data_IF_477614394422
#
_entry.id   IF_477614394422
#
_cell.length_a   1.000
_cell.length_b   1.000
_cell.length_c   1.000
_cell.angle_alpha   90.00
_cell.angle_beta   90.00
_cell.angle_gamma   90.00
#
_symmetry.space_group_name_H-M   'P 1'
#
loop_
_entity.id
_entity.type
_entity.pdbx_description
1 polymer ?
#
# COMPACT_ATOMS: atom_id res chain seq x y z
N UNK A 1 51.09 -5.62 33.27
CA UNK A 1 50.08 -4.99 32.31
C UNK A 1 48.50 -5.65 32.49
N UNK A 2 47.09 -5.62 32.86
CA UNK A 2 46.47 -5.65 33.24
C UNK A 2 45.56 -5.25 31.82
N UNK A 3 44.69 -6.06 31.11
CA UNK A 3 43.62 -5.38 29.96
C UNK A 3 42.51 -5.14 30.77
N UNK A 4 42.25 -3.68 29.92
CA UNK A 4 41.04 -2.97 30.13
C UNK A 4 39.70 -3.86 30.05
N UNK A 5 38.55 -3.51 31.02
CA UNK A 5 37.36 -4.10 30.94
C UNK A 5 36.29 -3.17 29.50
N UNK A 6 36.00 -4.33 28.97
CA UNK A 6 34.95 -4.44 27.74
C UNK A 6 34.16 -3.57 28.32
N UNK A 7 33.09 -2.86 27.36
CA UNK A 7 32.01 -2.04 27.96
C UNK A 7 30.88 -2.23 27.43
N UNK A 8 29.78 -2.55 28.72
CA UNK A 8 28.83 -3.23 28.71
C UNK A 8 27.54 -2.76 27.46
N UNK A 9 26.98 -4.16 27.02
CA UNK A 9 25.94 -4.17 26.05
C UNK A 9 24.52 -3.69 27.14
N UNK A 10 24.66 -2.18 27.63
CA UNK A 10 23.33 -2.07 28.05
C UNK A 10 23.30 -1.02 27.57
N UNK A 11 22.30 -0.58 27.31
CA UNK A 11 21.40 1.36 26.93
C UNK A 11 21.58 1.76 25.28
N UNK A 12 21.04 1.16 24.50
CA UNK A 12 20.16 1.89 23.61
C UNK A 12 19.15 1.34 23.30
N UNK A 13 17.70 0.91 23.84
CA UNK A 13 16.66 1.35 23.78
C UNK A 13 16.33 2.38 23.08
N UNK A 14 16.32 2.43 21.95
CA UNK A 14 15.86 3.80 20.99
C UNK A 14 14.27 3.72 21.35
N UNK A 15 13.99 4.67 21.90
CA UNK A 15 12.68 5.48 21.90
C UNK A 15 11.83 5.60 20.39
N UNK A 16 11.65 4.55 18.91
CA UNK A 16 11.60 4.53 18.34
C UNK A 16 9.78 4.36 18.57
N UNK A 17 8.82 4.90 18.28
CA UNK A 17 7.17 4.89 18.47
C UNK A 17 6.93 3.87 17.37
N UNK A 18 6.42 2.67 17.51
CA UNK A 18 5.24 1.67 17.03
C UNK A 18 4.82 2.10 15.92
N UNK A 19 4.69 1.61 14.38
CA UNK A 19 3.96 2.05 13.47
C UNK A 19 2.68 2.48 13.84
N UNK A 20 1.43 1.73 14.66
CA UNK A 20 -0.05 2.37 15.20
C UNK A 20 0.17 3.86 15.98
N UNK A 21 1.66 3.98 16.59
CA UNK A 21 1.91 5.03 17.04
C UNK A 21 1.96 6.78 16.11
N UNK A 22 2.95 6.36 15.26
CA UNK A 22 2.95 7.21 14.03
C UNK A 22 1.83 8.07 13.48
N UNK A 23 0.92 7.01 12.73
CA UNK A 23 -0.80 7.70 12.34
C UNK A 23 -1.10 8.46 13.46
N UNK A 24 -0.74 8.53 14.44
CA UNK A 24 -1.38 9.88 15.65
C UNK A 24 -1.54 11.06 15.85
N UNK A 25 -0.31 11.34 15.17
CA UNK A 25 0.42 12.55 15.48
C UNK A 25 0.19 13.46 14.26
N UNK A 26 -0.02 14.93 13.71
CA UNK A 26 0.11 16.29 13.32
C UNK A 26 -0.71 15.80 12.00
N UNK A 27 -2.09 16.24 12.31
CA UNK A 27 -2.43 17.01 10.94
C UNK A 27 -2.68 18.66 11.15
N UNK A 28 -2.02 19.57 10.48
CA UNK A 28 -1.92 20.93 9.94
C UNK A 28 -3.60 21.22 9.76
N UNK A 29 -4.16 22.19 10.35
CA UNK A 29 -5.79 22.74 10.54
C UNK A 29 -6.48 22.57 8.98
N UNK A 30 -6.79 21.92 8.52
CA UNK A 30 -8.15 21.84 7.83
C UNK A 30 -9.28 22.12 8.77
N UNK A 31 -9.38 23.84 9.00
CA UNK A 31 -10.38 23.63 9.97
C UNK A 31 -11.97 22.89 10.24
N UNK A 32 -11.93 22.36 11.43
CA UNK A 32 -12.64 21.51 12.37
C UNK A 32 -13.87 20.79 11.60
N UNK A 33 -13.62 20.09 9.98
CA UNK A 33 -14.23 19.07 9.35
C UNK A 33 -13.56 17.85 9.35
N UNK A 34 -14.80 16.77 10.12
CA UNK A 34 -14.32 15.47 9.72
C UNK A 34 -13.85 14.91 8.15
N UNK A 35 -13.04 14.04 8.27
CA UNK A 35 -12.37 13.93 7.10
C UNK A 35 -13.33 12.58 6.82
N UNK A 36 -13.88 12.59 5.52
CA UNK A 36 -14.64 11.71 5.06
C UNK A 36 -14.28 11.10 3.97
N UNK A 37 -14.13 9.24 4.28
CA UNK A 37 -13.60 8.24 3.89
C UNK A 37 -14.52 7.18 3.08
N UNK A 38 -15.15 6.59 1.87
CA UNK A 38 -15.86 6.23 0.97
C UNK A 38 -15.13 4.79 1.38
N UNK A 39 -15.61 3.74 1.59
CA UNK A 39 -15.25 2.51 1.91
C UNK A 39 -16.27 1.76 0.75
N UNK A 40 -15.48 0.46 -0.29
CA UNK A 40 -15.88 -0.21 -0.97
C UNK A 40 -16.23 -0.86 -0.38
N UNK A 41 -17.52 -1.47 0.56
CA UNK A 41 -18.11 -2.70 0.82
C UNK A 41 -18.20 -3.84 0.45
N UNK A 42 -18.54 -4.34 -1.00
CA UNK A 42 -18.53 -5.37 -1.38
C UNK A 42 -17.14 -5.73 -2.21
N UNK A 43 -16.17 -5.49 -1.90
CA UNK A 43 -14.52 -5.43 -2.40
C UNK A 43 -13.90 -6.56 -1.62
N UNK A 44 -12.83 -7.66 -2.24
CA UNK A 44 -12.03 -8.69 -1.17
C UNK A 44 -13.25 -10.16 -0.69
N UNK A 45 -12.61 -11.10 -0.23
CA UNK A 45 -12.82 -12.45 0.00
C UNK A 45 -13.52 -12.84 0.94
N UNK A 46 -13.75 -11.22 1.57
CA UNK A 46 -14.49 -11.42 3.29
C UNK A 46 -15.89 -10.61 3.67
N UNK A 47 -15.84 -10.13 1.94
CA UNK A 47 -16.71 -8.79 1.82
C UNK A 47 -18.27 -9.77 1.47
N UNK A 48 -19.43 -9.10 2.18
CA UNK A 48 -19.09 -7.45 2.97
C UNK A 48 -18.50 -7.48 4.52
N UNK A 49 -19.00 -8.91 5.26
CA UNK A 49 -19.10 -8.85 6.74
C UNK A 49 -17.30 -8.44 7.23
N UNK A 50 -16.09 -8.79 6.44
CA UNK A 50 -15.11 -8.19 7.08
C UNK A 50 -15.01 -6.83 6.75
N UNK A 51 -15.07 -6.01 5.51
CA UNK A 51 -15.44 -4.57 5.59
C UNK A 51 -16.19 -3.85 6.58
N UNK A 52 -17.27 -4.55 6.90
CA UNK A 52 -18.14 -3.67 7.60
C UNK A 52 -17.84 -3.86 9.13
N UNK A 53 -17.04 -4.95 9.71
CA UNK A 53 -16.62 -4.89 10.69
C UNK A 53 -15.05 -4.17 10.94
N UNK A 54 -14.62 -3.93 9.99
CA UNK A 54 -13.35 -2.83 10.12
C UNK A 54 -13.82 -1.73 9.48
N UNK A 55 -14.80 -1.19 9.40
CA UNK A 55 -15.71 0.29 9.44
C UNK A 55 -16.08 0.60 10.45
N UNK A 56 -16.63 -0.28 11.44
CA UNK A 56 -17.04 -0.44 12.56
C UNK A 56 -15.88 -0.29 13.64
N UNK A 57 -14.49 -0.80 13.89
CA UNK A 57 -13.49 -0.51 13.75
C UNK A 57 -12.90 0.82 13.84
N UNK A 58 -13.02 1.37 12.65
CA UNK A 58 -12.04 2.73 11.87
C UNK A 58 -13.09 3.99 12.37
N UNK A 59 -14.20 3.74 12.58
CA UNK A 59 -15.44 4.38 13.14
C UNK A 59 -15.14 4.89 14.85
N UNK A 60 -14.74 4.06 15.38
CA UNK A 60 -14.33 4.35 16.54
C UNK A 60 -13.50 5.64 17.03
N UNK A 61 -13.10 6.48 15.92
CA UNK A 61 -12.20 7.48 15.75
C UNK A 61 -13.55 8.44 15.24
N UNK A 62 -13.83 9.68 16.31
CA UNK A 62 -15.03 10.84 16.02
C UNK A 62 -14.52 11.89 15.49
N UNK A 63 -13.31 11.61 14.67
CA UNK A 63 -12.81 12.40 14.11
C UNK A 63 -13.15 11.87 12.64
N UNK A 64 -13.23 10.54 12.05
CA UNK A 64 -13.30 10.01 10.88
C UNK A 64 -14.66 9.85 10.54
N UNK A 65 -15.48 10.25 9.21
CA UNK A 65 -16.52 10.08 9.11
C UNK A 65 -16.62 8.94 7.33
N UNK A 66 -17.08 7.88 7.71
CA UNK A 66 -16.94 6.37 6.92
C UNK A 66 -18.80 6.52 5.69
N UNK A 67 -18.17 6.69 4.71
CA UNK A 67 -19.10 6.18 3.51
C UNK A 67 -19.09 4.46 3.35
N UNK A 68 -19.46 4.23 3.77
CA UNK A 68 -19.69 2.29 3.26
C UNK A 68 -20.64 2.22 1.79
N UNK A 69 -20.34 2.21 1.19
CA UNK A 69 -20.55 1.94 -0.27
C UNK A 69 -20.96 0.43 -0.72
N UNK A 70 -22.20 0.57 -0.57
CA UNK A 70 -22.44 -1.06 -1.67
C UNK A 70 -24.29 -1.39 -1.18
N UNK A 71 -24.45 -3.14 -1.57
CA UNK A 71 -26.07 -3.16 -1.15
C UNK A 71 -26.49 -2.87 -0.09
N UNK A 72 -27.37 -1.54 -0.07
CA UNK A 72 -27.69 -0.65 1.12
C UNK A 72 -28.92 -1.77 2.04
N UNK A 73 -29.37 -2.26 1.44
CA UNK A 73 -29.96 -3.67 2.26
C UNK A 73 -29.25 -4.61 3.09
N UNK A 74 -28.46 -5.03 1.94
CA UNK A 74 -27.29 -6.45 2.79
C UNK A 74 -26.85 -5.54 3.97
N UNK A 75 -26.22 -4.44 3.52
CA UNK A 75 -25.14 -3.61 4.46
C UNK A 75 -26.01 -3.29 6.08
N UNK A 76 -27.39 -3.07 6.02
CA UNK A 76 -28.12 -2.48 7.15
C UNK A 76 -28.54 -3.87 7.99
N UNK A 77 -28.52 -5.11 7.36
CA UNK A 77 -28.81 -6.16 7.99
C UNK A 77 -27.60 -6.63 8.63
N UNK A 78 -26.10 -6.05 8.20
CA UNK A 78 -24.83 -6.72 9.04
C UNK A 78 -24.75 -5.38 9.68
N UNK A 79 -25.44 -3.87 10.01
CA UNK A 79 -25.37 -2.81 10.43
C UNK A 79 -26.64 -2.59 11.19
N UNK A 80 -27.16 -3.21 12.14
CA UNK A 80 -28.78 -2.46 12.86
C UNK A 80 -28.81 -1.25 13.49
N UNK A 81 -27.02 -1.13 14.03
CA UNK A 81 -26.66 0.29 14.63
C UNK A 81 -25.68 0.72 14.67
N UNK A 82 -25.81 1.32 13.41
CA UNK A 82 -24.67 1.84 12.91
C UNK A 82 -24.09 3.25 13.64
N UNK A 83 -22.45 3.31 14.30
CA UNK A 83 -21.79 4.36 14.96
C UNK A 83 -22.71 5.74 13.98
N UNK A 84 -22.10 7.00 14.84
CA UNK A 84 -23.28 8.08 14.14
C UNK A 84 -22.43 8.64 13.08
N UNK A 85 -20.90 8.26 13.27
CA UNK A 85 -20.10 8.55 11.86
C UNK A 85 -19.80 7.63 10.57
N UNK A 86 -20.45 6.65 10.71
CA UNK A 86 -21.10 5.59 9.93
C UNK A 86 -22.24 5.68 8.84
N UNK A 87 -22.27 6.16 8.05
CA UNK A 87 -23.77 6.19 6.93
C UNK A 87 -23.52 5.26 5.54
N UNK A 88 -24.61 4.74 5.12
CA UNK A 88 -24.58 4.12 3.94
C UNK A 88 -24.97 4.73 2.67
N UNK A 89 -24.33 4.12 1.85
CA UNK A 89 -24.33 4.80 0.44
C UNK A 89 -24.39 3.32 -0.45
N UNK A 90 -25.93 3.64 -1.32
CA UNK A 90 -26.04 2.43 -2.03
C UNK A 90 -25.98 2.53 -3.60
N UNK A 91 -24.84 1.30 -3.63
CA UNK A 91 -24.66 1.20 -4.69
C UNK A 91 -24.74 -0.69 -5.29
N UNK A 92 -26.13 -1.07 -5.94
CA UNK A 92 -26.42 -2.16 -6.45
C UNK A 92 -25.81 -3.42 -7.17
N UNK A 93 -24.22 -2.50 -7.71
CA UNK A 93 -23.38 -3.81 -8.37
C UNK A 93 -22.02 -4.31 -7.52
N UNK A 94 -21.65 -5.24 -7.92
CA UNK A 94 -20.18 -5.00 -7.14
C UNK A 94 -19.46 -5.63 -8.42
N UNK A 95 -18.35 -5.55 -8.52
CA UNK A 95 -17.23 -6.33 -9.47
C UNK A 95 -16.69 -7.34 -8.91
N UNK A 96 -16.38 -8.59 -9.08
CA UNK A 96 -16.00 -9.44 -8.74
C UNK A 96 -14.36 -9.72 -9.02
N UNK A 97 -13.36 -10.48 -8.05
CA UNK A 97 -12.30 -10.62 -8.03
C UNK A 97 -11.39 -11.24 -9.15
N UNK A 98 -12.27 -12.04 -10.04
CA UNK A 98 -11.49 -12.72 -11.25
C UNK A 98 -12.33 -11.54 -12.37
N UNK A 99 -12.78 -10.58 -12.34
CA UNK A 99 -13.52 -9.66 -13.43
C UNK A 99 -12.22 -9.10 -14.34
N UNK A 100 -12.59 -9.19 -15.41
CA UNK A 100 -11.78 -7.98 -16.13
C UNK A 100 -11.54 -6.45 -15.92
N UNK A 101 -10.43 -6.16 -15.51
CA UNK A 101 -10.79 -4.83 -14.63
C UNK A 101 -11.58 -3.95 -15.74
N UNK A 102 -10.90 -3.25 -17.05
CA UNK A 102 -11.39 -2.14 -17.87
C UNK A 102 -13.05 -2.35 -18.33
N UNK A 103 -13.41 -3.56 -18.48
CA UNK A 103 -14.37 -3.94 -18.84
C UNK A 103 -15.63 -4.40 -17.66
N UNK A 104 -14.99 -4.52 -16.72
CA UNK A 104 -16.25 -4.66 -15.66
C UNK A 104 -16.30 -3.25 -14.91
N UNK A 105 -15.52 -2.13 -14.72
CA UNK A 105 -15.58 -1.12 -15.13
C UNK A 105 -16.59 -0.11 -15.82
N UNK A 106 -16.69 -0.63 -17.19
CA UNK A 106 -17.23 0.06 -18.10
C UNK A 106 -18.57 -0.57 -17.82
N UNK A 107 -18.64 -1.94 -17.77
CA UNK A 107 -20.03 -2.30 -17.47
C UNK A 107 -20.56 -2.56 -15.96
N UNK A 108 -20.49 -2.19 -15.29
CA UNK A 108 -20.82 -1.94 -14.14
C UNK A 108 -20.49 -0.29 -13.17
N UNK A 109 -21.41 0.41 -13.56
CA UNK A 109 -20.87 1.88 -13.25
C UNK A 109 -21.81 2.51 -12.02
N UNK A 110 -22.73 1.15 -11.46
CA UNK A 110 -23.50 1.74 -10.00
C UNK A 110 -22.22 0.07 -9.27
N UNK A 111 -21.08 0.20 -9.55
CA UNK A 111 -20.57 -0.96 -8.62
C UNK A 111 -20.34 -0.16 -7.81
N UNK A 112 -19.83 -0.71 -6.54
CA UNK A 112 -19.67 -0.25 -4.90
C UNK A 112 -17.90 1.08 -5.32
N UNK A 113 -17.14 -0.01 -6.64
CA UNK A 113 -16.11 0.66 -6.88
C UNK A 113 -16.23 2.22 -7.27
N UNK A 114 -16.96 2.26 -8.75
CA UNK A 114 -17.38 3.43 -9.26
C UNK A 114 -18.06 4.06 -8.60
N UNK A 115 -19.12 3.73 -7.53
CA UNK A 115 -19.96 4.92 -6.73
C UNK A 115 -18.72 5.39 -6.05
N UNK A 116 -18.43 4.82 -5.20
CA UNK A 116 -17.22 5.37 -4.17
C UNK A 116 -15.90 6.40 -4.62
N UNK A 117 -15.66 6.24 -5.80
CA UNK A 117 -14.65 7.64 -6.42
C UNK A 117 -15.71 8.23 -6.84
N UNK A 118 -16.70 8.21 -7.76
CA UNK A 118 -17.48 9.45 -7.94
C UNK A 118 -17.83 10.29 -6.76
N UNK A 119 -18.29 9.88 -5.14
CA UNK A 119 -18.40 10.11 -4.25
C UNK A 119 -16.89 11.60 -3.94
N UNK A 120 -15.24 10.89 -4.16
CA UNK A 120 -14.43 11.46 -3.59
C UNK A 120 -14.47 12.46 -4.73
N UNK A 121 -14.62 12.76 -6.22
CA UNK A 121 -14.89 13.29 -7.51
C UNK A 121 -15.78 14.47 -6.94
N UNK A 122 -16.83 13.76 -6.37
CA UNK A 122 -17.73 15.26 -6.11
C UNK A 122 -17.99 15.82 -4.72
N UNK A 123 -16.31 16.35 -4.37
CA UNK A 123 -16.14 16.29 -3.16
C UNK A 123 -16.84 15.94 -1.76
N UNK A 124 -17.26 14.47 -1.84
CA UNK A 124 -19.01 14.04 -0.80
C UNK A 124 -17.90 13.62 -0.08
N UNK A 125 -16.89 12.65 -0.31
CA UNK A 125 -15.32 12.14 0.20
C UNK A 125 -14.40 12.99 -0.05
N UNK A 126 -13.22 12.48 1.27
CA UNK A 126 -12.15 13.27 0.68
C UNK A 126 -11.24 12.23 0.10
N UNK A 127 -11.21 10.73 0.36
CA UNK A 127 -10.73 10.09 0.22
C UNK A 127 -11.30 8.67 -0.15
N UNK A 128 -10.85 7.20 -0.64
CA UNK A 128 -11.08 6.07 -0.97
C UNK A 128 -10.50 5.13 -0.67
N UNK A 129 -11.44 4.19 -0.22
CA UNK A 129 -9.98 2.37 -0.04
C UNK A 129 -11.37 1.61 -0.32
N UNK A 130 -10.70 0.64 -1.39
CA UNK A 130 -10.86 -0.68 -1.77
C UNK A 130 -10.47 -1.87 -0.88
N UNK A 131 -10.87 -2.92 -1.03
CA UNK A 131 -10.22 -4.40 -0.74
C UNK A 131 -10.23 -5.26 -2.26
N UNK A 132 -11.35 -4.93 -2.81
CA UNK A 132 -11.74 -5.26 -3.91
C UNK A 132 -10.42 -5.91 -5.30
N UNK A 133 -10.99 -6.23 -6.44
CA UNK A 133 -10.14 -6.08 -7.66
C UNK A 133 -9.45 -4.99 -7.97
N UNK A 134 -8.16 -5.02 -7.54
CA UNK A 134 -6.89 -3.94 -7.90
C UNK A 134 -6.58 -3.34 -9.39
N UNK A 135 -7.22 -4.07 -10.23
CA UNK A 135 -7.16 -4.01 -11.65
C UNK A 135 -8.11 -2.84 -11.74
N UNK A 136 -9.26 -3.35 -11.34
CA UNK A 136 -10.68 -2.70 -11.12
C UNK A 136 -10.55 -0.80 -10.79
N UNK A 137 -10.10 -0.92 -9.20
CA UNK A 137 -9.72 0.31 -8.42
C UNK A 137 -9.16 1.14 -9.22
N UNK A 138 -7.88 0.62 -9.93
CA UNK A 138 -6.74 1.28 -11.00
C UNK A 138 -7.72 1.79 -11.68
N UNK A 139 -8.40 1.11 -12.65
CA UNK A 139 -8.78 1.78 -14.04
C UNK A 139 -10.08 2.59 -13.79
N UNK A 140 -11.10 2.48 -12.38
CA UNK A 140 -12.16 3.41 -12.43
C UNK A 140 -11.39 4.41 -11.17
N UNK A 141 -10.06 4.05 -10.88
CA UNK A 141 -9.92 5.67 -10.70
C UNK A 141 -9.18 6.66 -11.73
N UNK A 142 -8.49 5.75 -12.65
CA UNK A 142 -7.88 6.51 -13.90
C UNK A 142 -9.46 7.12 -14.93
N UNK A 143 -10.55 6.58 -14.56
CA UNK A 143 -11.67 6.92 -15.46
C UNK A 143 -12.21 7.77 -14.73
N UNK A 144 -12.56 7.67 -13.57
CA UNK A 144 -13.31 8.96 -12.24
C UNK A 144 -12.42 9.99 -12.35
N UNK A 145 -11.48 10.02 -11.58
CA UNK A 145 -10.59 11.37 -10.91
C UNK A 145 -9.78 11.37 -11.98
N UNK A 146 -9.03 10.51 -12.98
CA UNK A 146 -8.19 11.41 -13.53
C UNK A 146 -6.59 10.78 -13.04
N UNK A 147 -5.94 11.18 -14.01
CA UNK A 147 -4.01 11.22 -13.45
C UNK A 147 -4.27 13.04 -12.59
N UNK A 148 -3.41 13.15 -11.81
CA UNK A 148 -2.48 14.70 -11.14
C UNK A 148 -2.31 14.61 -12.69
N UNK A 149 -2.43 16.50 -12.84
CA UNK A 149 -1.51 16.78 -14.46
C UNK A 149 -0.07 16.81 -14.44
N UNK A 150 0.17 16.26 -15.40
CA UNK A 150 1.48 15.97 -15.78
C UNK A 150 2.25 14.75 -15.07
N UNK A 151 1.71 14.19 -14.44
CA UNK A 151 1.70 12.28 -14.18
C UNK A 151 1.54 11.79 -15.61
N UNK A 152 2.54 11.24 -16.14
CA UNK A 152 2.71 10.20 -17.24
C UNK A 152 1.50 8.66 -16.94
N UNK A 153 2.26 8.42 -15.53
CA UNK A 153 1.60 6.87 -15.26
C UNK A 153 1.57 6.70 -13.69
N UNK A 154 0.05 6.68 -13.13
CA UNK A 154 -0.20 6.37 -11.82
C UNK A 154 0.93 4.83 -11.45
N UNK A 155 1.44 5.09 -10.00
CA UNK A 155 1.95 4.22 -9.30
C UNK A 155 1.22 3.14 -8.14
N UNK A 156 1.49 1.61 -8.28
CA UNK A 156 0.48 1.69 -7.27
C UNK A 156 2.28 1.46 -6.09
N UNK A 157 1.61 1.72 -4.84
CA UNK A 157 3.28 1.54 -3.87
C UNK A 157 2.73 0.78 -2.65
N UNK A 158 3.72 0.03 -1.93
CA UNK A 158 4.02 -0.66 -0.99
C UNK A 158 4.83 -0.13 0.65
N UNK A 159 4.49 -0.46 1.46
CA UNK A 159 5.27 0.81 2.22
C UNK A 159 5.73 -0.69 3.61
N UNK A 160 6.58 -1.26 3.71
CA UNK A 160 6.86 -1.71 4.74
C UNK A 160 8.01 -1.65 5.93
N UNK A 161 8.13 -2.22 6.76
CA UNK A 161 9.02 -2.18 8.31
C UNK A 161 10.44 -3.15 7.35
N UNK A 162 11.53 -2.30 7.74
CA UNK A 162 12.82 -2.87 7.10
C UNK A 162 13.63 -2.96 8.39
N UNK A 163 14.47 -3.80 8.05
CA UNK A 163 15.70 -4.56 9.15
C UNK A 163 16.30 -3.64 10.28
N UNK A 164 16.24 -2.32 9.96
CA UNK A 164 16.10 -0.89 10.44
C UNK A 164 15.51 -0.63 11.59
N UNK A 165 14.15 -1.31 11.84
CA UNK A 165 12.67 -0.88 12.41
C UNK A 165 12.51 0.45 11.84
N UNK A 166 12.58 1.41 10.05
CA UNK A 166 12.00 2.42 9.99
C UNK A 166 11.30 1.65 9.08
N UNK A 167 11.42 2.64 7.85
CA UNK A 167 9.84 2.24 6.83
C UNK A 167 10.89 2.39 5.71
N UNK A 168 10.63 1.27 4.71
CA UNK A 168 10.94 1.70 3.01
C UNK A 168 9.82 1.30 2.32
N UNK A 169 9.49 2.65 0.94
CA UNK A 169 8.74 2.42 0.18
C UNK A 169 9.09 1.88 -0.92
N UNK A 170 8.48 0.77 -1.90
CA UNK A 170 8.49 0.04 -3.02
C UNK A 170 7.26 0.67 -4.12
N UNK A 171 7.69 1.27 -4.82
CA UNK A 171 7.22 1.18 -6.45
C UNK A 171 7.54 1.36 -7.42
N UNK A 172 7.52 0.76 -8.28
CA UNK A 172 5.67 0.64 -8.78
C UNK A 172 5.78 -0.98 -8.37
N UNK A 173 4.77 -1.33 -7.92
CA UNK A 173 4.58 -2.70 -7.31
C UNK A 173 3.20 -3.43 -8.07
N UNK A 174 2.83 -3.20 -9.65
CA UNK A 174 1.91 -3.59 -9.99
C UNK A 174 0.99 -2.90 -11.21
N UNK A 175 1.32 -1.51 -11.09
CA UNK A 175 0.12 -1.00 -11.64
C UNK A 175 0.79 -0.66 -13.40
N UNK A 176 2.30 -0.90 -13.56
CA UNK A 176 2.56 -0.64 -14.97
C UNK A 176 3.40 -1.87 -15.13
N UNK A 177 3.50 -2.62 -15.80
CA UNK A 177 4.26 -4.00 -16.16
C UNK A 177 5.46 -3.42 -17.32
N UNK A 178 4.69 -3.19 -18.27
CA UNK A 178 5.58 -1.97 -19.56
C UNK A 178 6.12 -0.62 -18.95
N UNK A 179 7.40 -0.86 -18.37
CA UNK A 179 8.00 0.94 -18.10
C UNK A 179 8.71 1.44 -19.17
N UNK A 180 8.65 2.86 -19.45
CA UNK A 180 9.97 3.64 -19.60
C UNK A 180 10.40 3.76 -18.67
N UNK A 181 11.72 4.27 -19.05
CA UNK A 181 12.64 4.72 -17.98
C UNK A 181 12.63 6.04 -17.54
N UNK A 182 12.04 7.14 -17.82
CA UNK A 182 11.44 8.32 -17.44
C UNK A 182 9.98 7.75 -16.56
N UNK A 183 9.50 6.99 -16.62
CA UNK A 183 8.37 6.80 -15.61
C UNK A 183 8.91 6.55 -14.29
N UNK A 184 10.31 5.97 -13.70
CA UNK A 184 10.82 5.99 -12.95
C UNK A 184 11.31 7.22 -12.02
N UNK A 185 11.59 8.17 -13.28
CA UNK A 185 11.88 9.40 -12.14
C UNK A 185 10.68 9.93 -11.72
N UNK A 186 9.62 9.55 -12.36
CA UNK A 186 7.98 10.34 -12.01
C UNK A 186 7.49 9.48 -10.39
N UNK A 187 8.03 8.35 -10.50
CA UNK A 187 7.74 7.35 -9.31
C UNK A 187 8.70 7.77 -8.65
N UNK A 188 9.99 8.18 -8.36
CA UNK A 188 10.76 8.67 -7.59
C UNK A 188 10.16 10.20 -6.78
N UNK A 189 9.77 11.11 -7.81
CA UNK A 189 9.03 11.84 -7.17
C UNK A 189 7.67 12.13 -6.64
N UNK A 190 7.19 11.03 -6.91
CA UNK A 190 5.52 10.90 -6.27
C UNK A 190 5.81 10.09 -4.85
N UNK A 191 7.00 9.36 -4.94
CA UNK A 191 7.19 8.32 -3.74
C UNK A 191 7.96 9.68 -2.62
N UNK A 192 8.94 10.59 -2.98
CA UNK A 192 9.73 11.27 -2.67
C UNK A 192 8.48 12.37 -1.55
N UNK A 193 7.53 12.67 -2.68
CA UNK A 193 6.18 13.72 -1.96
C UNK A 193 4.79 12.80 -0.74
N UNK A 194 5.19 11.40 -1.18
CA UNK A 194 4.05 10.66 -0.33
C UNK A 194 4.93 10.47 1.01
N UNK A 195 6.30 9.98 0.90
CA UNK A 195 7.21 9.87 2.11
C UNK A 195 7.49 10.82 3.05
N UNK A 196 7.49 12.08 2.24
CA UNK A 196 7.55 13.68 3.21
C UNK A 196 6.43 13.91 3.52
N UNK A 197 5.18 13.99 2.78
CA UNK A 197 3.78 14.34 3.35
C UNK A 197 2.79 13.51 4.56
N UNK A 198 3.02 12.17 3.89
CA UNK A 198 2.09 11.37 4.56
C UNK A 198 2.34 10.53 5.71
N UNK A 199 3.99 10.15 5.39
CA UNK A 199 5.05 8.79 6.32
C UNK A 199 6.02 10.13 7.47
N UNK A 200 5.92 11.63 6.75
CA UNK A 200 6.37 12.73 7.86
C UNK A 200 8.11 12.10 8.35
N UNK A 201 8.53 11.88 6.89
CA UNK A 201 9.91 11.82 6.51
C UNK A 201 10.92 12.77 5.63
N UNK A 202 11.64 13.37 6.41
CA UNK A 202 12.29 14.54 5.40
C UNK A 202 13.20 13.95 4.69
N UNK A 203 13.67 14.37 3.62
CA UNK A 203 14.58 14.29 2.45
C UNK A 203 14.57 12.69 1.97
N UNK A 204 14.44 11.85 1.55
CA UNK A 204 14.27 10.46 1.92
C UNK A 204 14.98 10.39 1.28
N UNK A 205 16.29 8.76 1.22
CA UNK A 205 16.70 8.52 0.48
C UNK A 205 16.09 7.35 -1.13
N UNK A 206 16.63 7.63 -2.08
CA UNK A 206 15.72 6.93 -2.92
C UNK A 206 16.99 5.70 -4.08
N UNK A 207 16.68 4.59 -3.93
CA UNK A 207 17.48 3.47 -4.68
C UNK A 207 16.78 2.82 -6.19
N UNK A 208 17.64 2.58 -6.95
CA UNK A 208 16.73 1.53 -8.22
C UNK A 208 17.02 0.58 -8.00
N UNK A 209 15.40 -0.32 -7.56
CA UNK A 209 15.57 -1.78 -7.49
C UNK A 209 16.54 -2.45 -8.57
N UNK A 210 17.49 -3.25 -8.59
CA UNK A 210 18.46 -3.58 -9.24
C UNK A 210 19.46 -5.24 -9.18
N UNK A 211 20.04 -6.02 -10.05
CA UNK A 211 20.32 -6.69 -9.64
C UNK A 211 22.16 -7.42 -9.26
N UNK A 212 22.85 -6.24 -9.22
CA UNK A 212 23.39 -5.17 -8.56
C UNK A 212 23.82 -3.92 -8.35
N UNK A 213 24.86 -3.51 -7.95
CA UNK A 213 25.20 -2.03 -6.75
C UNK A 213 25.75 -1.36 -8.22
N UNK A 214 26.77 -1.92 -9.26
CA UNK A 214 27.12 -1.11 -9.98
C UNK A 214 26.22 -0.45 -11.01
N UNK A 215 26.72 0.79 -11.10
CA UNK A 215 25.88 1.54 -12.81
C UNK A 215 25.72 0.73 -14.01
N UNK A 216 26.48 -0.04 -14.14
CA UNK A 216 26.16 -0.78 -15.20
C UNK A 216 25.45 -2.19 -15.69
N UNK A 217 25.11 -2.69 -14.32
CA UNK A 217 24.45 -3.55 -14.01
C UNK A 217 22.59 -3.32 -14.30
N UNK A 218 21.91 -4.54 -14.53
CA UNK A 218 20.94 -4.78 -15.28
C UNK A 218 20.94 -4.97 -16.90
N UNK A 219 19.46 -4.56 -17.19
CA UNK A 219 19.11 -4.36 -18.66
C UNK A 219 19.27 -2.80 -19.12
N UNK A 220 18.97 -2.82 -20.50
CA UNK A 220 19.16 -1.06 -21.00
C UNK A 220 17.94 0.04 -20.28
N UNK A 221 17.10 -0.69 -19.58
CA UNK A 221 15.78 -0.22 -19.09
C UNK A 221 16.14 0.37 -18.04
N UNK A 222 16.94 -0.25 -17.34
CA UNK A 222 17.12 0.04 -15.91
C UNK A 222 18.63 0.90 -15.86
N UNK A 223 19.44 0.49 -17.14
CA UNK A 223 20.60 1.55 -17.44
C UNK A 223 20.42 2.21 -17.55
N UNK A 224 19.25 2.78 -18.40
CA UNK A 224 18.83 4.08 -19.01
C UNK A 224 17.73 4.95 -17.25
N UNK A 225 17.20 4.01 -17.15
CA UNK A 225 16.37 4.70 -15.56
C UNK A 225 17.36 4.97 -14.57
N UNK A 226 19.09 4.74 -14.09
CA UNK A 226 19.44 4.74 -13.78
C UNK A 226 20.44 5.98 -14.11
N UNK A 227 20.57 6.15 -15.02
CA UNK A 227 21.44 7.19 -16.12
C UNK A 227 20.30 8.74 -15.28
N UNK A 228 18.78 8.86 -15.59
CA UNK A 228 17.92 9.37 -15.53
C UNK A 228 17.90 9.85 -14.18
N UNK A 229 17.75 9.00 -13.08
CA UNK A 229 17.73 8.86 -11.74
C UNK A 229 18.53 9.83 -11.43
N UNK A 230 19.88 9.70 -11.62
CA UNK A 230 20.75 10.35 -11.46
C UNK A 230 21.23 11.67 -11.58
N UNK A 231 20.58 11.60 -12.80
CA UNK A 231 20.58 13.14 -13.41
C UNK A 231 19.74 13.93 -12.69
N UNK A 232 18.45 13.61 -12.37
CA UNK A 232 17.27 14.55 -12.07
C UNK A 232 16.87 14.38 -10.42
N UNK A 233 17.03 13.36 -9.96
CA UNK A 233 16.60 13.18 -8.61
C UNK A 233 18.21 13.03 -7.08
N UNK A 234 18.40 14.58 -6.56
CA UNK A 234 19.33 14.85 -6.11
C UNK A 234 19.68 13.68 -4.84
N UNK A 235 18.58 12.82 -4.13
CA UNK A 235 18.68 12.07 -2.92
C UNK A 235 18.71 10.58 -4.28
N UNK A 236 19.05 10.64 -5.10
CA UNK A 236 19.43 9.17 -5.75
C UNK A 236 20.85 8.60 -5.12
N UNK A 237 20.77 7.51 -4.84
CA UNK A 237 21.65 6.86 -4.09
C UNK A 237 22.51 5.71 -4.60
N UNK A 238 21.94 5.01 -6.10
CA UNK A 238 22.03 4.41 -7.34
C UNK A 238 20.83 3.39 -7.03
N UNK A 239 21.68 2.03 -7.64
CA UNK A 239 21.22 0.61 -7.41
C UNK A 239 20.76 0.07 -6.02
N UNK A 240 19.75 -1.05 -6.11
CA UNK A 240 19.83 -1.58 -4.60
C UNK A 240 19.16 -2.82 -4.88
N UNK A 241 20.01 -3.89 -4.36
CA UNK A 241 19.60 -4.94 -4.56
C UNK A 241 18.35 -5.39 -3.41
N UNK A 242 17.60 -6.57 -3.61
CA UNK A 242 16.54 -6.97 -3.31
C UNK A 242 16.53 -6.93 -1.47
N UNK A 243 17.88 -7.50 -1.29
CA UNK A 243 18.87 -7.50 0.00
C UNK A 243 18.71 -6.15 0.69
N UNK A 244 19.37 -5.41 -0.11
CA UNK A 244 19.44 -3.74 0.38
C UNK A 244 18.33 -3.17 0.94
N UNK A 245 17.56 -3.55 -0.02
CA UNK A 245 16.23 -2.83 0.12
C UNK A 245 15.04 -3.39 1.48
N UNK A 246 15.08 -4.83 1.81
CA UNK A 246 14.85 -5.32 2.82
C UNK A 246 15.82 -4.73 4.52
N UNK A 247 16.80 -4.46 4.32
CA UNK A 247 17.52 -4.84 4.94
C UNK A 247 17.54 -2.44 5.56
N UNK A 248 16.59 -2.08 4.50
CA UNK A 248 17.07 -0.50 4.84
C UNK A 248 17.71 0.19 4.36
N UNK A 249 18.26 -0.03 3.18
CA UNK A 249 19.04 0.62 2.28
C UNK A 249 18.98 2.18 1.74
N UNK A 250 17.42 1.79 1.44
CA UNK A 250 17.15 3.14 0.88
C UNK A 250 15.48 3.51 1.33
N UNK A 251 14.91 4.36 1.65
CA UNK A 251 13.68 5.22 2.32
C UNK A 251 12.61 4.63 1.19
N UNK A 252 13.07 5.04 -0.21
CA UNK A 252 12.62 5.07 -1.29
C UNK A 252 12.73 4.05 -2.30
N UNK A 253 12.29 2.83 -2.71
CA UNK A 253 13.24 2.35 -4.01
C UNK A 253 11.93 1.62 -5.09
N UNK A 254 12.53 2.86 -6.48
CA UNK A 254 11.36 2.57 -7.62
C UNK A 254 11.97 1.04 -8.36
N UNK A 255 11.01 0.77 -8.82
CA UNK A 255 11.14 -0.39 -9.55
C UNK A 255 9.82 0.06 -11.50
N UNK A 256 9.85 -0.71 -11.68
CA UNK A 256 8.55 -1.42 -12.59
C UNK A 256 8.01 -2.05 -11.95
N UNK A 257 6.57 -2.33 -12.42
CA UNK A 257 5.97 -2.74 -11.41
C UNK A 257 5.52 -4.82 -12.12
N UNK A 258 6.57 -4.78 -13.16
CA UNK A 258 6.67 -6.02 -13.23
C UNK A 258 7.65 -6.62 -12.13
N UNK A 259 9.07 -5.97 -11.99
CA UNK A 259 9.97 -6.96 -11.32
C UNK A 259 9.09 -6.23 -9.45
N UNK A 260 8.51 -5.11 -9.43
CA UNK A 260 8.16 -4.76 -8.17
C UNK A 260 7.48 -5.29 -7.69
N UNK A 261 5.96 -5.98 -8.18
CA UNK A 261 4.93 -7.18 -8.13
C UNK A 261 5.71 -8.48 -7.63
N UNK A 262 6.95 -8.95 -8.82
CA UNK A 262 7.03 -9.96 -8.54
C UNK A 262 7.71 -9.87 -6.71
N UNK A 263 8.89 -8.72 -6.70
CA UNK A 263 9.32 -9.09 -4.97
C UNK A 263 8.52 -9.25 -4.38
N UNK A 264 7.22 -8.15 -4.02
CA UNK A 264 6.39 -8.23 -3.37
C UNK A 264 5.96 -9.26 -2.62
N UNK A 265 5.63 -10.07 -3.90
CA UNK A 265 4.45 -11.65 -4.20
C UNK A 265 5.82 -12.48 -3.35
N UNK A 266 6.94 -12.67 -3.93
CA UNK A 266 8.37 -13.13 -3.21
C UNK A 266 8.18 -13.20 -1.89
N UNK A 267 8.34 -11.38 -1.28
CA UNK A 267 8.28 -11.46 -0.29
C UNK A 267 7.15 -12.08 0.82
N UNK A 268 5.56 -11.79 0.39
CA UNK A 268 4.54 -12.01 0.69
C UNK A 268 4.88 -14.09 1.15
N UNK A 269 5.09 -14.76 -0.15
CA UNK A 269 5.38 -15.88 0.09
C UNK A 269 5.90 -16.74 0.82
N UNK A 270 7.50 -16.34 0.98
CA UNK A 270 8.77 -16.37 2.13
C UNK A 270 8.11 -15.84 2.88
N UNK A 271 7.16 -15.30 3.72
CA UNK A 271 6.99 -14.34 4.91
C UNK A 271 5.85 -15.74 5.51
N UNK A 272 5.23 -16.20 4.36
CA UNK A 272 3.95 -17.38 4.82
C UNK A 272 4.68 -18.43 4.99
N UNK A 273 5.69 -19.02 3.98
CA UNK A 273 6.49 -20.46 4.10
C UNK A 273 7.39 -20.43 5.36
N UNK A 274 8.21 -18.90 5.74
CA UNK A 274 8.46 -19.22 7.15
C UNK A 274 7.81 -19.33 8.42
N UNK A 275 6.66 -18.69 8.31
CA UNK A 275 5.62 -18.77 9.77
C UNK A 275 4.78 -20.18 9.82
N UNK A 276 4.19 -20.63 8.58
CA UNK A 276 3.82 -22.02 8.73
C UNK A 276 4.84 -22.92 9.02
N UNK A 277 6.13 -23.17 8.75
CA UNK A 277 7.05 -24.13 9.34
C UNK A 277 7.90 -23.91 10.41
N UNK A 278 7.52 -22.84 10.78
CA UNK A 278 7.74 -22.71 12.45
C UNK A 278 6.50 -22.91 13.31
N UNK A 279 5.49 -22.62 12.80
CA UNK A 279 4.02 -22.81 13.64
C UNK A 279 3.91 -24.81 13.91
N UNK A 280 4.64 -25.44 13.05
CA UNK A 280 4.26 -26.71 12.68
C UNK A 280 5.27 -27.49 13.83
N UNK A 281 6.63 -26.40 13.38
CA UNK A 281 8.03 -26.90 14.65
C UNK A 281 7.53 -26.86 15.91
N UNK A 282 6.66 -25.48 15.99
CA UNK A 282 6.33 -25.65 17.47
C UNK A 282 5.27 -26.49 17.67
N UNK A 283 3.93 -26.98 16.90
CA UNK A 283 2.99 -27.66 17.67
C UNK A 283 3.15 -29.19 17.60
N UNK A 284 4.55 -29.33 16.69
CA UNK A 284 5.56 -31.02 16.78
C UNK A 284 5.61 -31.21 18.06
N UNK A 285 5.69 -30.87 19.46
CA UNK A 285 5.92 -31.42 20.74
C UNK A 285 5.84 -30.93 21.86
N UNK A 286 5.06 -31.16 23.23
CA UNK A 286 4.34 -30.42 23.95
C UNK A 286 5.40 -29.28 24.40
N UNK A 287 7.01 -29.69 24.80
CA UNK A 287 8.36 -29.12 25.30
C UNK A 287 8.10 -27.21 24.25
N UNK A 288 7.75 -27.75 23.08
CA UNK A 288 7.66 -26.43 22.74
C UNK A 288 6.91 -25.49 22.42
N UNK A 289 5.57 -26.24 22.58
CA UNK A 289 4.35 -25.66 23.14
C UNK A 289 4.40 -24.79 24.05
N UNK A 290 5.31 -25.39 25.37
CA UNK A 290 5.59 -24.65 26.54
C UNK A 290 6.60 -23.38 26.60
N UNK A 291 7.46 -23.62 25.43
CA UNK A 291 8.45 -22.77 25.11
C UNK A 291 7.99 -21.65 24.71
N UNK A 292 7.33 -22.06 23.41
CA UNK A 292 6.30 -21.17 22.32
C UNK A 292 5.32 -19.66 23.63
N UNK A 293 4.52 -20.72 24.59
CA UNK A 293 3.64 -20.08 25.61
C UNK A 293 4.37 -18.89 26.34
N UNK A 294 6.28 -19.47 26.32
CA UNK A 294 6.59 -18.33 27.79
C UNK A 294 7.29 -17.18 26.42
N UNK A 295 7.40 -17.56 25.24
CA UNK A 295 7.52 -16.26 24.52
C UNK A 295 6.32 -15.80 23.66
N UNK A 296 5.46 -16.21 23.84
CA UNK A 296 4.00 -15.33 23.29
C UNK A 296 4.04 -13.93 22.98
N UNK A 297 5.01 -13.04 23.91
CA UNK A 297 5.22 -11.71 23.53
C UNK A 297 6.01 -11.22 22.86
N UNK A 298 7.45 -12.26 22.18
CA UNK A 298 8.44 -12.02 21.22
C UNK A 298 7.40 -12.32 20.28
N UNK A 299 6.38 -13.31 19.94
CA UNK A 299 6.44 -13.59 18.72
C UNK A 299 4.98 -12.91 18.54
N UNK A 300 4.34 -12.26 19.32
CA UNK A 300 3.09 -10.99 19.16
C UNK A 300 4.43 -9.94 18.53
N UNK A 301 5.24 -9.32 19.11
CA UNK A 301 5.89 -8.38 18.86
C UNK A 301 6.44 -8.46 17.41
N UNK A 302 7.05 -9.84 16.99
CA UNK A 302 7.67 -10.05 15.46
C UNK A 302 6.37 -9.96 14.97
N UNK A 303 5.32 -10.87 15.02
CA UNK A 303 4.02 -10.38 13.92
C UNK A 303 3.75 -9.00 13.72
N UNK A 304 4.01 -8.56 14.68
CA UNK A 304 3.28 -6.87 14.80
C UNK A 304 4.19 -5.99 13.77
N UNK A 305 5.71 -6.42 13.56
CA UNK A 305 6.58 -6.10 12.88
C UNK A 305 6.86 -6.61 11.41
N UNK A 306 6.11 -7.74 11.29
CA UNK A 306 6.12 -8.87 10.17
C UNK A 306 4.75 -8.75 9.08
N UNK A 307 4.15 -8.40 9.70
CA UNK A 307 2.60 -7.88 9.35
C UNK A 307 2.36 -6.88 8.28
N UNK A 308 2.73 -6.96 6.78
CA UNK A 308 2.56 -5.81 6.09
C UNK A 308 0.87 -5.34 5.90
N UNK A 309 -0.30 -6.03 5.67
CA UNK A 309 -1.42 -6.07 5.90
C UNK A 309 -1.44 -4.73 6.83
N UNK A 310 -0.88 -5.02 8.11
CA UNK A 310 -1.14 -3.92 8.96
C UNK A 310 -1.18 -2.25 8.85
N UNK A 311 -0.18 -2.18 7.71
CA UNK A 311 0.15 -0.67 6.80
C UNK A 311 -1.55 -0.42 6.25
N UNK A 312 -2.13 -1.11 6.16
CA UNK A 312 -3.35 -0.67 5.35
C UNK A 312 -4.19 -0.98 4.28
N UNK A 313 -2.58 -1.26 3.50
CA UNK A 313 -3.00 -1.49 1.89
C UNK A 313 -1.76 -0.86 1.09
N UNK A 314 -2.00 -0.51 -0.30
CA UNK A 314 -1.52 0.31 -1.33
C UNK A 314 -1.38 1.42 -1.69
N UNK A 315 -1.19 2.49 -1.44
CA UNK A 315 -1.80 3.72 -1.69
C UNK A 315 -1.37 3.40 -3.44
N UNK A 316 -2.23 4.38 -4.16
CA UNK A 316 -2.57 4.46 -5.53
C UNK A 316 -1.98 5.80 -5.90
N UNK A 317 -0.49 6.36 -5.81
CA UNK A 317 -0.45 7.58 -5.84
C UNK A 317 -0.30 7.94 -7.60
N UNK A 318 -0.60 9.60 -8.10
CA UNK A 318 -0.25 9.95 -9.02
C UNK A 318 -1.59 10.16 -10.00
N UNK A 319 -2.54 9.21 -8.78
CA UNK A 319 -3.92 9.26 -9.07
C UNK A 319 -4.69 11.14 -8.70
N UNK A 320 -5.20 11.57 -8.76
CA UNK A 320 -6.23 13.03 -8.61
C UNK A 320 -7.18 12.92 -7.75
N UNK A 321 -6.91 11.97 -6.32
CA UNK A 321 -7.46 12.17 -5.43
C UNK A 321 -6.41 10.86 -4.00
N UNK A 322 -6.85 10.84 -2.85
CA UNK A 322 -6.81 9.58 -1.97
C UNK A 322 -7.18 8.53 -2.32
N UNK A 323 -6.72 7.48 -2.65
CA UNK A 323 -7.00 6.13 -3.04
C UNK A 323 -6.13 5.13 -2.50
N UNK A 324 -6.39 4.21 -1.44
CA UNK A 324 -6.23 3.24 -1.10
C UNK A 324 -6.81 1.57 -1.67
N UNK A 325 -5.69 1.11 -1.80
CA UNK A 325 -5.98 -0.40 -2.70
C UNK A 325 -5.36 -1.81 -0.90
N UNK A 326 -6.65 -2.11 -0.71
CA UNK A 326 -6.10 -3.43 0.12
C UNK A 326 -6.18 -4.65 -0.26
N UNK A 327 -5.32 -5.67 0.43
CA UNK A 327 -5.47 -7.29 -0.24
C UNK A 327 -6.83 -7.67 -0.04
N UNK A 328 -7.60 -8.11 -0.63
CA UNK A 328 -8.43 -9.56 -0.66
C UNK A 328 -9.00 -10.40 0.51
N UNK A 329 -7.98 -10.49 0.82
CA UNK A 329 -8.09 -11.41 2.15
C UNK A 329 -7.98 -10.33 3.63
N UNK A 330 -8.24 -9.52 3.61
CA UNK A 330 -7.91 -8.49 4.87
C UNK A 330 -8.99 -8.87 5.62
N UNK A 331 -8.57 -8.89 6.80
CA UNK A 331 -9.09 -9.17 8.22
C UNK A 331 -10.08 -7.61 8.41
N UNK A 332 -10.86 -7.42 9.31
CA UNK A 332 -11.42 -5.74 10.12
C UNK A 332 -10.16 -4.98 10.61
N UNK A 333 -9.03 -5.93 11.04
CA UNK A 333 -7.85 -4.44 11.48
C UNK A 333 -7.18 -3.99 10.44
N UNK A 334 -6.94 -4.79 9.37
CA UNK A 334 -6.18 -4.61 8.22
C UNK A 334 -7.24 -3.36 7.21
N UNK A 335 -8.49 -4.08 7.37
CA UNK A 335 -9.71 -2.73 6.67
C UNK A 335 -9.24 -1.52 7.35
N UNK A 336 -9.59 -1.62 8.50
CA UNK A 336 -9.72 -0.49 9.43
C UNK A 336 -8.36 0.32 9.44
N UNK A 337 -6.99 -0.29 9.20
CA UNK A 337 -5.67 0.35 8.78
C UNK A 337 -5.50 1.01 7.37
N UNK A 338 -6.48 0.53 6.99
CA UNK A 338 -6.49 0.75 5.04
C UNK A 338 -7.75 2.68 4.84
N UNK A 339 -8.60 2.04 6.01
CA UNK A 339 -9.37 3.57 5.97
C UNK A 339 -8.70 4.69 6.75
N UNK A 340 -7.77 4.16 7.69
CA UNK A 340 -7.17 5.27 8.44
C UNK A 340 -5.58 5.98 7.70
N UNK A 341 -4.81 5.12 6.55
CA UNK A 341 -4.48 5.56 5.49
C UNK A 341 -4.85 6.37 4.42
N UNK A 342 -5.90 5.99 4.36
CA UNK A 342 -7.11 6.78 3.25
C UNK A 342 -7.21 8.14 3.70
N UNK A 343 -7.30 8.10 5.30
CA UNK A 343 -7.80 9.50 6.10
C UNK A 343 -6.58 10.37 5.65
N UNK A 344 -5.36 9.78 6.14
CA UNK A 344 -3.73 10.23 6.43
C UNK A 344 -3.59 10.74 5.09
N UNK A 345 -3.47 10.29 3.78
CA UNK A 345 -3.36 10.48 2.35
C UNK A 345 -4.42 11.97 1.85
N UNK A 346 -5.76 12.03 2.58
CA UNK A 346 -6.40 13.43 2.21
C UNK A 346 -5.92 14.14 2.98
N UNK A 347 -5.76 14.32 4.66
CA UNK A 347 -5.38 15.01 5.25
C UNK A 347 -3.91 15.64 4.60
N UNK A 348 -2.81 15.43 4.00
CA UNK A 348 -1.79 15.39 4.10
C UNK A 348 -1.30 16.27 2.75
N UNK A 349 -1.95 16.94 2.33
CA UNK A 349 -2.14 17.62 1.09
C UNK A 349 -1.13 16.90 0.05
N UNK A 350 -0.52 15.87 -0.30
CA UNK A 350 -0.12 14.79 -1.05
C UNK A 350 -0.18 15.16 -2.20
N UNK A 351 -1.34 15.30 -3.21
CA UNK A 351 -1.83 15.37 -4.48
C UNK A 351 -1.20 16.78 -4.50
N UNK A 352 -1.51 17.83 -3.81
CA UNK A 352 -1.17 19.70 -4.36
C UNK A 352 0.25 19.19 -4.38
N UNK A 353 1.22 18.62 -3.30
CA UNK A 353 2.67 18.77 -3.25
C UNK A 353 3.78 17.83 -4.68
N UNK A 354 2.42 16.64 -5.02
CA UNK A 354 2.97 16.28 -6.39
C UNK A 354 2.65 16.93 -7.57
N UNK A 355 1.47 17.69 -7.42
CA UNK A 355 0.72 19.09 -8.50
C UNK A 355 2.04 19.90 -8.87
N UNK A 356 2.53 20.47 -7.73
CA UNK A 356 3.75 21.60 -7.20
C UNK A 356 4.92 20.67 -8.13
N UNK A 357 5.62 20.05 -7.42
CA UNK A 357 6.62 19.30 -7.83
C UNK A 357 6.77 18.92 -9.05
N UNK A 358 5.38 18.42 -9.88
CA UNK A 358 5.67 18.50 -11.87
C UNK A 358 6.16 19.38 -12.22
N UNK A 359 5.23 20.51 -11.63
CA UNK A 359 5.57 21.47 -12.31
C UNK A 359 7.00 22.15 -12.16
N UNK A 360 7.73 22.10 -11.06
CA UNK A 360 8.90 22.77 -11.04
C UNK A 360 10.09 21.52 -11.57
N UNK A 361 9.12 20.31 -12.04
CA UNK A 361 10.67 19.65 -12.89
C UNK A 361 10.38 19.81 -14.13
N UNK A 362 11.23 19.23 -15.23
CA UNK A 362 11.56 19.27 -16.36
C UNK A 362 10.07 18.40 -16.94
N UNK A 363 9.59 18.95 -17.86
CA UNK A 363 8.40 18.41 -18.63
C UNK A 363 8.80 16.89 -18.83
N UNK A 364 8.32 15.57 -18.72
CA UNK A 364 8.33 14.45 -19.46
C UNK A 364 7.18 14.56 -20.59
N UNK A 365 7.90 14.39 -22.11
CA UNK A 365 6.87 14.44 -23.24
C UNK A 365 6.57 13.21 -23.03
N UNK A 366 5.64 13.15 -22.52
CA UNK A 366 4.62 11.52 -23.20
C UNK A 366 4.28 11.54 -24.91
N UNK A 367 5.00 11.11 -25.70
CA UNK A 367 4.45 10.91 -26.89
C UNK A 367 3.69 10.15 -27.68
N UNK A 368 3.20 9.68 -26.30
CA UNK A 368 2.05 8.64 -27.17
C UNK A 368 0.72 8.92 -26.41
N UNK A 369 -0.43 9.24 -26.72
CA UNK A 369 -1.41 9.80 -26.37
C UNK A 369 -2.46 8.97 -26.26
N UNK A 370 -2.29 7.55 -26.96
CA UNK A 370 -3.18 6.81 -27.17
C UNK A 370 -2.92 5.39 -26.18
N UNK A 371 -2.04 5.20 -25.46
CA UNK A 371 -2.05 3.50 -24.93
C UNK A 371 -3.08 3.44 -24.02
N UNK A 372 -3.56 2.66 -24.31
CA UNK A 372 -4.71 1.91 -23.61
C UNK A 372 -3.92 1.27 -22.16
N UNK A 373 -4.46 1.58 -20.99
CA UNK A 373 -4.21 1.19 -19.74
C UNK A 373 -3.66 0.07 -19.75
N UNK A 374 -2.74 -0.15 -19.51
CA UNK A 374 -1.75 -1.74 -19.35
C UNK A 374 -2.33 -2.66 -18.76
N UNK A 375 -2.36 -3.75 -19.43
CA UNK A 375 -3.14 -4.90 -19.62
C UNK A 375 -3.29 -5.66 -18.47
N UNK A 376 -3.89 -6.04 -17.31
CA UNK A 376 -4.27 -6.12 -16.35
C UNK A 376 -3.33 -7.03 -15.09
N UNK A 377 -3.29 -6.93 -14.20
CA UNK A 377 -2.59 -7.53 -13.35
C UNK A 377 -2.63 -9.32 -13.61
N UNK A 378 -1.87 -10.26 -13.67
CA UNK A 378 -2.12 -11.51 -13.73
C UNK A 378 -3.08 -11.72 -12.76
N UNK A 379 -3.96 -12.72 -12.83
CA UNK A 379 -4.59 -13.24 -11.81
C UNK A 379 -4.14 -13.52 -10.84
N UNK A 380 -4.57 -13.34 -9.18
CA UNK A 380 -3.72 -14.44 -8.44
C UNK A 380 -4.40 -16.00 -8.61
N UNK A 381 -2.99 -16.46 -8.99
CA UNK A 381 -3.13 -18.01 -9.18
C UNK A 381 -3.50 -18.79 -7.49
N UNK A 382 -4.64 -19.03 -7.69
CA UNK A 382 -5.50 -20.10 -7.18
C UNK A 382 -4.45 -20.78 -6.41
N UNK A 383 -4.28 -20.87 -5.11
CA UNK A 383 -3.44 -22.05 -4.28
C UNK A 383 -3.66 -23.38 -4.79
N UNK A 384 -2.15 -24.06 -5.80
CA UNK A 384 -2.40 -25.53 -6.05
C UNK A 384 -2.81 -26.33 -5.03
N UNK A 385 -3.12 -27.43 -5.25
CA UNK A 385 -4.24 -28.09 -3.86
C UNK A 385 -3.35 -29.19 -3.50
N UNK A 386 -2.65 -28.76 -2.52
CA UNK A 386 -1.92 -29.37 -1.59
C UNK A 386 -2.02 -30.71 -1.94
N UNK A 387 -0.75 -31.61 -2.47
CA UNK A 387 -0.53 -32.92 -2.50
C UNK A 387 -0.67 -33.02 -1.09
N UNK A 388 -1.66 -33.86 -0.84
CA UNK A 388 -1.59 -35.01 0.54
C UNK A 388 -1.16 -36.15 0.17
N UNK A 389 0.49 -35.80 0.49
CA UNK A 389 1.08 -37.49 0.54
C UNK A 389 0.13 -38.23 1.33
N UNK A 390 -0.48 -39.41 1.23
CA UNK A 390 -1.20 -40.53 2.20
C UNK A 390 0.02 -41.66 2.32
N UNK A 391 0.32 -41.71 3.36
CA UNK A 391 1.20 -42.76 4.03
C UNK A 391 2.33 -42.53 4.66
#
# INVERSE_FOLDING_TARGET
MTPAPSPSLHSMASDAPSPSAIVAQTGTAKGNRMTVVALDAMGGDHAPEAIVAGAVQAALDPTLEIILVGRATELAALLPAPPPNLRLHDAPDAIGMAAQPAVAVRQHRRSSIVVGLELVKNGQADAFASFGNTGAVMAAGLFTLGRIPGVARPALATVFENGRGSQTMLLDVGANVDCRPEYLVQFALMGKAFVECVLHHGNPSIGLLNVGEEATKGNQFSQEAYRLLQRDEPNFIGNIEGGAMVAGAADIVVSDGFIGNIAIKMGEAMTTLVTTRLRRAVESKLRYLFGAWLLRGAFAALREHTDYQRVGGAPLIGINGAVVIGHGRADPEAVASGVRLARTMAESGYVDTVRQALLDAAPIVDSDPADPPSAAPVPATTAAPVISSGD
#
